data_IF_890855770891
#
_entry.id   IF_890855770891
#
_cell.length_a   1.000
_cell.length_b   1.000
_cell.length_c   1.000
_cell.angle_alpha   90.00
_cell.angle_beta   90.00
_cell.angle_gamma   90.00
#
_symmetry.space_group_name_H-M   'P 1'
#
loop_
_entity.id
_entity.type
_entity.pdbx_description
1 polymer ?
#
# COMPACT_ATOMS: atom_id res chain seq x y z
N UNK A 1 1.69 32.71 -20.31
CA UNK A 1 1.88 31.60 -19.66
C UNK A 1 1.89 31.98 -18.30
N UNK A 2 0.34 31.26 -17.69
CA UNK A 2 0.22 31.42 -16.17
C UNK A 2 1.16 30.45 -15.39
N UNK A 3 2.43 30.32 -14.75
CA UNK A 3 3.12 29.34 -13.88
C UNK A 3 2.61 28.12 -12.97
N UNK A 4 1.44 28.07 -12.85
CA UNK A 4 0.41 27.61 -12.37
C UNK A 4 -0.26 26.51 -12.75
N UNK A 5 -0.19 25.95 -13.89
CA UNK A 5 -0.75 25.01 -14.59
C UNK A 5 -0.35 23.75 -14.38
N UNK A 6 -0.90 23.60 -12.63
CA UNK A 6 -1.30 22.17 -12.22
C UNK A 6 -2.37 21.63 -12.71
N UNK A 7 -3.05 21.81 -13.80
CA UNK A 7 -4.74 21.40 -14.31
C UNK A 7 -4.31 20.34 -15.04
N UNK A 8 -3.06 19.20 -14.91
CA UNK A 8 -2.93 18.58 -15.69
C UNK A 8 -3.49 16.80 -14.70
N UNK A 9 -2.91 17.00 -13.37
CA UNK A 9 -3.35 15.97 -12.63
C UNK A 9 -4.65 15.89 -12.01
N UNK A 10 -5.03 14.83 -12.15
CA UNK A 10 -6.33 13.88 -12.05
C UNK A 10 -6.51 13.08 -11.25
N UNK A 11 -6.83 12.60 -10.34
CA UNK A 11 -7.34 11.21 -9.33
C UNK A 11 -8.69 10.89 -10.14
N UNK A 12 -8.83 10.20 -10.80
CA UNK A 12 -10.21 9.15 -10.85
C UNK A 12 -9.91 7.79 -10.43
N UNK A 13 -11.53 6.83 -10.34
CA UNK A 13 -11.61 5.36 -10.58
C UNK A 13 -10.77 5.28 -11.59
N UNK A 14 -10.25 3.63 -11.30
CA UNK A 14 -9.24 2.97 -12.62
C UNK A 14 -10.52 1.97 -13.20
N UNK A 15 -9.95 2.48 -14.42
CA UNK A 15 -11.11 1.53 -15.40
C UNK A 15 -10.41 -0.10 -15.88
N UNK A 16 -10.71 -0.69 -16.33
CA UNK A 16 -10.30 -2.17 -16.73
C UNK A 16 -9.36 -2.22 -17.35
N UNK A 17 -8.92 -1.52 -18.32
CA UNK A 17 -8.13 -1.18 -19.58
C UNK A 17 -6.78 -0.25 -18.21
N UNK A 18 -6.71 0.16 -17.01
CA UNK A 18 -5.87 0.70 -16.12
C UNK A 18 -5.44 -0.48 -15.52
N UNK A 19 -5.99 -1.93 -14.97
CA UNK A 19 -5.20 -2.92 -14.70
C UNK A 19 -3.51 -3.12 -14.91
N UNK A 20 -3.29 -3.59 -16.11
CA UNK A 20 -2.13 -4.13 -16.27
C UNK A 20 -1.05 -2.94 -15.91
N UNK A 21 -1.24 -1.66 -16.33
CA UNK A 21 -0.84 -0.18 -15.94
C UNK A 21 -0.78 -0.31 -14.26
N UNK A 22 -1.43 -0.57 -13.72
CA UNK A 22 -1.14 -0.64 -12.19
C UNK A 22 -0.54 -1.81 -11.73
N UNK A 23 -0.73 -3.05 -12.48
CA UNK A 23 -0.17 -4.49 -11.55
C UNK A 23 1.42 -4.41 -12.09
N UNK A 24 2.20 -3.42 -12.79
CA UNK A 24 3.31 -2.93 -13.66
C UNK A 24 3.44 -1.85 -12.25
N UNK A 25 3.26 -0.76 -11.63
CA UNK A 25 3.29 0.05 -10.93
C UNK A 25 3.40 -0.56 -9.12
N UNK A 26 2.57 -1.68 -8.95
CA UNK A 26 2.61 -2.69 -7.99
C UNK A 26 4.12 -3.14 -7.94
N UNK A 27 4.87 -3.55 -8.80
CA UNK A 27 5.44 -4.35 -8.88
C UNK A 27 6.97 -2.95 -8.71
N UNK A 28 6.83 -2.54 -9.09
CA UNK A 28 7.59 -1.30 -8.69
C UNK A 28 7.34 -0.92 -7.09
N UNK A 29 6.71 -1.05 -6.41
CA UNK A 29 6.27 -0.47 -5.19
C UNK A 29 6.60 -2.18 -3.98
N UNK A 30 6.72 -2.95 -4.48
CA UNK A 30 7.08 -3.84 -4.19
C UNK A 30 8.27 -4.15 -3.91
N UNK A 31 9.21 -3.79 -5.02
CA UNK A 31 10.60 -3.87 -5.04
C UNK A 31 11.10 -2.45 -4.17
N UNK A 32 10.43 -1.48 -3.86
CA UNK A 32 11.02 -0.61 -3.24
C UNK A 32 10.79 -0.54 -1.90
N UNK A 33 9.41 -1.49 -1.59
CA UNK A 33 9.25 -1.86 0.22
C UNK A 33 10.52 -2.92 0.43
N UNK A 34 10.85 -3.37 -0.56
CA UNK A 34 12.35 -4.57 -0.11
C UNK A 34 13.18 -4.21 0.93
N UNK A 35 13.69 -2.68 0.21
CA UNK A 35 14.26 -1.64 1.05
C UNK A 35 14.23 -1.55 2.56
N UNK A 36 13.29 -1.99 2.67
CA UNK A 36 12.04 -1.82 4.22
C UNK A 36 12.00 -2.82 4.91
N UNK A 37 12.90 -4.16 4.62
CA UNK A 37 12.35 -5.37 4.89
C UNK A 37 11.37 -6.19 4.78
N UNK A 38 10.74 -6.26 3.59
CA UNK A 38 9.82 -6.33 3.10
C UNK A 38 10.09 -8.04 2.54
N UNK A 39 9.82 -9.12 2.87
CA UNK A 39 9.77 -10.26 2.09
C UNK A 39 9.24 -10.69 0.74
N UNK A 40 8.46 -9.83 0.07
CA UNK A 40 7.23 -10.19 -0.89
C UNK A 40 8.19 -9.95 -2.16
N UNK A 41 8.35 -11.08 -2.86
CA UNK A 41 8.73 -10.76 -4.14
C UNK A 41 8.03 -10.34 -5.04
N UNK A 42 8.43 -8.98 -5.77
CA UNK A 42 7.10 -8.32 -6.48
C UNK A 42 7.40 -8.85 -7.81
N UNK A 43 8.39 -9.65 -8.53
CA UNK A 43 7.44 -9.97 -10.17
C UNK A 43 7.23 -11.56 -10.03
N UNK A 44 7.57 -12.79 -8.95
CA UNK A 44 6.73 -13.78 -9.08
C UNK A 44 4.84 -13.18 -8.24
N UNK A 45 4.81 -12.45 -7.94
CA UNK A 45 3.07 -12.22 -7.34
C UNK A 45 2.87 -10.89 -8.43
N UNK A 46 3.42 -10.70 -9.60
CA UNK A 46 3.07 -9.83 -10.86
C UNK A 46 1.22 -10.40 -10.77
N UNK A 47 1.32 -11.34 -11.40
CA UNK A 47 -0.31 -11.80 -11.75
C UNK A 47 -1.02 -12.26 -10.66
N UNK A 48 -0.75 -12.55 -9.53
CA UNK A 48 -1.53 -12.48 -8.43
C UNK A 48 -2.12 -11.03 -8.01
N UNK A 49 -0.99 -10.33 -7.69
CA UNK A 49 -1.51 -8.85 -7.81
C UNK A 49 -2.46 -8.42 -8.76
N UNK A 50 -2.30 -8.60 -9.79
CA UNK A 50 -3.06 -8.01 -11.44
C UNK A 50 -4.45 -8.53 -11.09
N UNK A 51 -4.60 -9.75 -10.76
CA UNK A 51 -6.36 -10.55 -10.25
C UNK A 51 -6.87 -9.49 -8.99
N UNK A 52 -6.09 -9.33 -7.69
CA UNK A 52 -6.03 -8.77 -7.17
C UNK A 52 -6.90 -7.52 -6.80
N UNK A 53 -6.24 -6.19 -7.51
CA UNK A 53 -6.32 -5.16 -8.38
C UNK A 53 -7.20 -5.12 -9.27
N UNK A 54 -7.73 -5.90 -10.15
CA UNK A 54 -8.60 -6.36 -11.09
C UNK A 54 -10.16 -6.83 -9.99
N UNK A 55 -9.92 -7.19 -8.87
CA UNK A 55 -10.96 -6.96 -7.79
C UNK A 55 -11.63 -5.60 -7.59
N UNK A 56 -10.03 -5.12 -7.03
CA UNK A 56 -10.50 -3.88 -6.58
C UNK A 56 -11.28 -2.66 -7.51
N UNK A 57 -10.79 -3.22 -8.82
CA UNK A 57 -11.15 -2.19 -9.83
C UNK A 57 -12.95 -2.28 -9.89
N UNK A 58 -13.23 -3.92 -10.04
CA UNK A 58 -15.05 -3.92 -9.88
C UNK A 58 -15.85 -3.79 -9.03
N UNK A 59 -15.10 -3.53 -7.50
CA UNK A 59 -15.65 -3.45 -6.80
C UNK A 59 -15.53 -1.40 -5.86
N UNK A 60 -15.14 -0.68 -6.98
CA UNK A 60 -15.11 0.68 -6.43
C UNK A 60 -13.38 1.02 -5.95
N UNK A 61 -12.51 0.46 -5.65
CA UNK A 61 -11.45 0.31 -4.76
C UNK A 61 -10.65 0.47 -5.24
N UNK A 62 -10.16 0.87 -6.66
CA UNK A 62 -8.86 1.58 -7.43
C UNK A 62 -9.18 2.80 -7.80
N UNK A 63 -7.89 3.75 -7.23
CA UNK A 63 -7.84 4.85 -7.89
C UNK A 63 -6.52 5.15 -8.30
N UNK A 64 -6.64 5.79 -9.57
CA UNK A 64 -5.22 6.20 -10.52
C UNK A 64 -5.18 7.86 -10.26
N UNK A 65 -4.01 7.98 -10.44
CA UNK A 65 -3.62 9.67 -10.41
C UNK A 65 -3.29 9.71 -11.96
N UNK A 66 -3.38 10.61 -12.47
CA UNK A 66 -2.97 11.03 -14.11
C UNK A 66 -2.38 12.12 -14.27
N UNK A 67 -1.31 12.15 -15.20
CA UNK A 67 -0.87 13.55 -15.41
C UNK A 67 -0.79 13.36 -17.26
N UNK A 68 -1.98 14.01 -17.47
CA UNK A 68 -2.66 13.94 -18.85
C UNK A 68 -3.11 11.87 -19.35
N UNK A 69 -2.66 12.00 -19.81
CA UNK A 69 -2.78 10.20 -20.40
C UNK A 69 -2.40 9.20 -19.47
N UNK A 70 -1.06 9.72 -18.80
CA UNK A 70 -0.23 9.03 -17.72
C UNK A 70 -0.43 8.76 -16.55
N UNK A 71 -0.92 7.23 -16.56
CA UNK A 71 -0.70 6.97 -14.80
C UNK A 71 0.75 7.07 -14.19
N UNK A 72 0.21 8.30 -13.42
CA UNK A 72 1.73 8.66 -12.31
C UNK A 72 1.67 7.93 -10.68
N UNK A 73 0.38 7.28 -10.44
CA UNK A 73 0.29 6.66 -8.94
C UNK A 73 -1.05 6.16 -8.95
N UNK A 74 -1.18 5.21 -7.95
CA UNK A 74 -2.73 4.46 -7.91
C UNK A 74 -2.84 4.67 -5.97
N UNK A 75 -3.89 3.82 -6.01
CA UNK A 75 -4.07 3.30 -4.42
C UNK A 75 -5.16 2.36 -4.71
N UNK A 76 -4.89 1.17 -4.06
CA UNK A 76 -5.57 0.19 -3.77
C UNK A 76 -6.68 0.17 -2.45
N UNK A 77 -7.72 -0.19 -2.05
CA UNK A 77 -9.04 0.00 -1.26
C UNK A 77 -10.01 -0.19 -1.13
N UNK A 78 -10.31 -1.27 0.06
CA UNK A 78 -11.39 -1.68 0.69
C UNK A 78 -12.32 -1.84 1.87
N UNK A 79 -13.65 -2.10 2.05
CA UNK A 79 -14.11 -1.55 3.19
C UNK A 79 -14.12 -2.89 3.86
N UNK A 80 -13.18 -3.06 5.12
CA UNK A 80 -13.45 -4.37 5.62
C UNK A 80 -14.91 -5.23 6.19
N UNK A 81 -15.21 -6.39 5.39
CA UNK A 81 -15.55 -7.44 5.43
C UNK A 81 -15.39 -8.77 6.43
N UNK A 82 -15.04 -8.75 7.70
CA UNK A 82 -14.81 -9.60 8.50
C UNK A 82 -15.73 -9.95 9.02
N UNK A 83 -15.64 -11.27 9.13
CA UNK A 83 -16.46 -12.26 10.00
C UNK A 83 -16.60 -11.34 11.54
N UNK A 84 -16.00 -11.07 12.61
CA UNK A 84 -16.08 -10.45 13.83
C UNK A 84 -16.97 -9.33 13.38
N UNK A 85 -17.85 -8.16 14.16
CA UNK A 85 -18.07 -7.35 14.49
C UNK A 85 -17.67 -6.39 15.48
N UNK A 86 -17.15 -5.57 14.70
CA UNK A 86 -16.39 -4.56 15.13
C UNK A 86 -17.43 -3.52 15.75
N UNK A 87 -16.61 -2.15 16.73
CA UNK A 87 -17.01 -0.95 17.42
C UNK A 87 -17.56 -0.12 16.15
N UNK A 88 -16.41 -0.57 15.17
CA UNK A 88 -16.65 0.44 14.10
C UNK A 88 -16.48 -0.02 12.31
N UNK A 89 -16.81 0.52 11.50
CA UNK A 89 -16.69 0.01 10.26
C UNK A 89 -15.33 0.42 9.78
N UNK A 90 -14.62 -0.48 9.08
CA UNK A 90 -12.97 -0.07 8.66
C UNK A 90 -12.82 0.32 7.12
N UNK A 91 -12.26 1.09 6.87
CA UNK A 91 -11.59 1.10 5.26
C UNK A 91 -9.99 0.53 5.62
N UNK A 92 -9.72 -0.22 4.51
CA UNK A 92 -8.76 -0.77 4.56
C UNK A 92 -7.62 -0.06 3.34
N UNK A 93 -6.77 0.66 3.46
CA UNK A 93 -6.16 1.46 2.49
C UNK A 93 -4.80 -0.07 2.33
N UNK A 94 -4.66 -0.51 0.98
CA UNK A 94 -4.05 -1.76 0.97
C UNK A 94 -2.74 -1.29 -0.01
N UNK A 95 -2.83 -0.93 -0.61
CA UNK A 95 -1.41 0.03 -1.41
C UNK A 95 -1.55 1.80 -1.63
N UNK A 96 -0.65 1.72 -2.10
CA UNK A 96 -0.31 3.66 -2.15
C UNK A 96 1.02 3.64 -2.94
N UNK A 97 0.74 4.07 -3.81
CA UNK A 97 2.23 4.79 -4.89
C UNK A 97 2.12 5.66 -6.10
N UNK A 98 3.26 6.34 -6.16
CA UNK A 98 3.36 7.23 -6.58
C UNK A 98 4.54 7.14 -7.55
N UNK A 99 4.92 7.30 -8.72
CA UNK A 99 5.88 7.24 -9.11
C UNK A 99 7.39 8.39 -9.09
N UNK A 100 8.16 7.56 -8.90
CA UNK A 100 9.40 8.45 -8.60
C UNK A 100 9.70 10.33 -8.91
N UNK A 101 9.64 10.32 -10.21
CA UNK A 101 9.09 11.47 -11.05
C UNK A 101 7.94 12.71 -10.80
N UNK A 102 7.23 11.91 -10.12
CA UNK A 102 5.70 12.61 -9.84
C UNK A 102 5.72 12.86 -8.37
N UNK A 103 6.67 12.41 -7.41
CA UNK A 103 7.24 12.78 -5.60
C UNK A 103 7.08 14.44 -5.86
N UNK A 104 6.70 14.30 -4.04
CA UNK A 104 6.96 16.22 -3.74
C UNK A 104 5.98 16.82 -4.38
N UNK A 105 4.99 16.64 -5.56
CA UNK A 105 3.99 17.81 -6.23
C UNK A 105 2.48 17.62 -5.34
N UNK A 106 2.38 16.80 -4.83
CA UNK A 106 1.29 16.62 -3.23
C UNK A 106 0.19 15.48 -4.42
N UNK A 107 1.01 14.67 -4.93
CA UNK A 107 -0.09 13.55 -5.45
C UNK A 107 -0.01 12.58 -4.59
N UNK A 108 0.46 12.21 -3.58
CA UNK A 108 0.24 10.78 -2.36
C UNK A 108 -0.63 11.37 -1.40
N UNK A 109 -0.85 13.12 -1.34
CA UNK A 109 -1.62 13.75 -0.28
C UNK A 109 -3.15 13.52 -1.13
N UNK A 110 -3.50 14.05 -2.55
CA UNK A 110 -4.25 14.50 -3.10
C UNK A 110 -5.28 12.87 -3.46
N UNK A 111 -4.12 11.64 -3.81
CA UNK A 111 -4.43 9.84 -3.87
C UNK A 111 -4.98 9.73 -2.32
N UNK A 112 -4.73 10.11 -1.38
CA UNK A 112 -5.01 9.23 0.23
C UNK A 112 -6.43 10.28 0.45
N UNK A 113 -6.18 11.29 0.22
CA UNK A 113 -7.89 11.76 0.88
C UNK A 113 -8.93 12.14 -0.55
N UNK A 114 -8.45 11.04 -1.68
CA UNK A 114 -9.35 10.85 -2.35
C UNK A 114 -10.33 9.16 -1.99
N UNK A 115 -8.80 8.90 -1.67
CA UNK A 115 -9.28 7.21 -0.75
C UNK A 115 -10.47 7.29 0.43
N UNK A 116 -9.46 8.19 1.25
CA UNK A 116 -10.59 8.29 2.31
C UNK A 116 -11.99 9.07 2.00
N UNK A 117 -12.27 9.94 1.10
CA UNK A 117 -13.86 10.53 0.39
C UNK A 117 -14.91 9.02 -0.16
N UNK A 118 -13.62 8.36 -0.58
CA UNK A 118 -14.69 7.01 -1.61
C UNK A 118 -14.59 5.80 -0.22
N UNK A 119 -13.84 6.01 0.75
CA UNK A 119 -14.53 5.17 1.99
C UNK A 119 -15.44 5.24 3.11
N UNK A 120 -14.82 6.67 2.68
CA UNK A 120 -16.56 6.92 3.97
C UNK A 120 -17.98 7.07 2.87
N UNK A 121 -17.52 7.21 1.86
CA UNK A 121 -18.83 7.09 1.40
C UNK A 121 -19.56 5.83 1.07
N UNK A 122 -18.69 4.59 1.06
CA UNK A 122 -18.78 3.38 1.43
C UNK A 122 -19.43 3.07 2.96
N UNK A 123 -19.38 3.91 3.68
CA UNK A 123 -19.80 3.51 5.31
C UNK A 123 -18.66 3.06 6.57
N UNK A 124 -17.51 3.39 5.70
CA UNK A 124 -16.18 3.20 6.61
C UNK A 124 -15.79 5.13 7.36
N UNK A 125 -15.95 4.42 8.93
CA UNK A 125 -16.11 5.30 10.06
C UNK A 125 -14.16 5.77 10.34
N UNK A 126 -13.60 4.58 10.10
CA UNK A 126 -12.13 4.75 10.17
C UNK A 126 -11.17 4.24 9.54
N UNK A 127 -10.02 4.41 9.14
CA UNK A 127 -9.51 4.20 7.83
C UNK A 127 -7.76 3.57 8.32
N UNK A 128 -7.51 2.09 7.81
CA UNK A 128 -6.85 1.73 8.74
C UNK A 128 -5.32 1.09 7.60
N UNK A 129 -4.03 1.34 8.01
CA UNK A 129 -3.48 0.68 6.59
C UNK A 129 -2.03 0.02 7.48
N UNK A 130 -1.22 -0.24 6.45
CA UNK A 130 0.08 -0.92 7.51
C UNK A 130 1.37 -0.15 6.20
N UNK A 131 2.72 -0.20 7.17
CA UNK A 131 3.35 0.48 6.83
C UNK A 131 4.82 -0.24 7.52
N UNK A 132 5.74 -0.65 6.64
CA UNK A 132 6.86 -0.82 6.97
C UNK A 132 7.95 -0.53 8.52
N UNK A 133 7.88 -0.87 9.70
CA UNK A 133 8.64 -0.18 10.87
C UNK A 133 9.70 1.16 10.46
N UNK A 134 10.47 0.40 8.94
CA UNK A 134 11.84 1.47 9.11
C UNK A 134 11.31 2.06 7.79
N UNK A 135 10.20 2.25 7.30
CA UNK A 135 10.26 3.43 6.12
C UNK A 135 9.39 4.54 6.81
N UNK A 136 10.77 5.49 7.41
CA UNK A 136 10.23 6.27 8.00
C UNK A 136 9.59 7.81 7.48
N UNK A 137 9.74 7.66 6.10
CA UNK A 137 9.49 8.54 5.22
C UNK A 137 7.75 8.58 5.25
N UNK A 138 7.36 6.97 5.20
CA UNK A 138 5.43 6.68 4.88
C UNK A 138 5.35 7.43 6.00
N UNK A 139 5.66 6.88 7.56
CA UNK A 139 5.52 6.84 8.66
C UNK A 139 5.25 8.32 8.93
N UNK A 140 5.85 9.18 8.47
CA UNK A 140 5.72 11.12 8.95
C UNK A 140 4.54 11.79 7.85
N UNK A 141 5.06 11.19 6.78
CA UNK A 141 4.11 11.20 5.58
C UNK A 141 2.55 11.04 6.44
N UNK A 142 1.75 10.13 6.85
CA UNK A 142 0.80 9.31 7.14
C UNK A 142 0.41 10.74 8.92
N UNK A 143 1.82 10.41 9.80
CA UNK A 143 1.42 10.95 10.87
C UNK A 143 1.03 12.81 10.61
N UNK A 144 2.24 13.08 9.70
CA UNK A 144 1.18 14.52 9.23
C UNK A 144 -0.15 14.78 8.57
N UNK A 145 -0.82 13.41 8.25
CA UNK A 145 -2.07 13.47 7.86
C UNK A 145 -3.07 13.12 9.18
N UNK A 146 -3.03 12.83 10.37
CA UNK A 146 -3.39 12.68 11.03
C UNK A 146 -3.55 11.02 11.60
N UNK A 147 -3.09 10.47 10.73
CA UNK A 147 -2.59 8.57 11.28
C UNK A 147 -1.94 8.42 12.27
N UNK A 148 -2.32 7.53 13.63
CA UNK A 148 -1.41 7.37 14.64
C UNK A 148 -1.15 5.61 14.41
N UNK A 149 -0.53 5.47 15.53
CA UNK A 149 0.12 3.85 15.08
C UNK A 149 -0.68 3.28 16.17
N UNK A 150 -1.87 1.95 15.78
CA UNK A 150 -2.88 1.45 16.55
C UNK A 150 -2.15 0.17 16.36
N UNK A 151 -1.86 -0.69 15.69
CA UNK A 151 -1.36 -2.17 15.98
C UNK A 151 0.46 -2.37 15.63
N UNK A 152 1.30 -3.01 15.84
CA UNK A 152 2.64 -2.94 16.42
C UNK A 152 2.35 -4.76 15.23
N UNK A 153 3.42 -4.86 14.52
CA UNK A 153 3.44 -6.48 14.37
C UNK A 153 5.12 -6.78 14.55
N UNK A 154 5.55 -7.54 14.99
CA UNK A 154 6.84 -7.68 15.83
C UNK A 154 7.02 -9.47 14.79
N UNK A 155 8.49 -9.56 14.58
CA UNK A 155 9.55 -10.73 14.22
C UNK A 155 10.37 -11.08 15.10
N UNK A 156 10.40 -12.13 15.06
CA UNK A 156 11.87 -12.69 15.27
C UNK A 156 12.07 -13.96 14.25
N UNK A 157 14.08 -13.96 13.57
CA UNK A 157 14.59 -15.15 12.91
C UNK A 157 14.39 -16.01 14.06
N UNK A 158 14.15 -17.34 13.81
CA UNK A 158 14.07 -18.51 13.86
C UNK A 158 15.44 -19.49 13.54
N UNK A 159 15.97 -19.13 12.60
CA UNK A 159 17.41 -19.66 11.86
C UNK A 159 18.93 -19.89 13.04
N UNK A 160 19.16 -18.75 13.72
CA UNK A 160 19.92 -18.90 14.24
C UNK A 160 20.31 -19.58 15.81
N UNK A 161 19.21 -19.88 15.90
CA UNK A 161 18.86 -20.48 17.49
C UNK A 161 18.96 -22.13 17.08
N UNK A 162 18.79 -22.77 16.34
CA UNK A 162 18.90 -23.83 15.99
C UNK A 162 19.74 -24.49 15.61
N UNK A 163 21.24 -23.75 15.56
CA UNK A 163 22.55 -24.43 15.11
C UNK A 163 23.13 -24.32 16.44
N UNK A 164 23.21 -23.84 17.86
CA UNK A 164 23.70 -23.64 19.34
C UNK A 164 23.26 -25.20 20.05
N UNK A 165 22.05 -25.64 19.36
CA UNK A 165 21.73 -26.97 20.03
C UNK A 165 22.50 -28.38 19.91
N UNK A 166 23.05 -28.32 18.79
CA UNK A 166 23.54 -29.81 17.92
C UNK A 166 25.03 -29.47 18.46
N UNK A 167 25.38 -29.05 19.22
CA UNK A 167 26.97 -28.99 19.73
C UNK A 167 27.55 -29.97 21.15
N UNK A 168 26.04 -29.76 22.07
CA UNK A 168 26.49 -30.31 23.10
C UNK A 168 26.05 -31.90 23.73
N UNK A 169 25.84 -32.88 22.94
CA UNK A 169 26.03 -34.12 23.02
C UNK A 169 27.17 -34.98 22.10
N UNK A 170 28.16 -35.15 22.66
CA UNK A 170 28.93 -36.50 22.19
C UNK A 170 30.48 -35.79 23.17
N UNK A 171 30.57 -36.28 24.43
CA UNK A 171 31.85 -36.39 25.19
C UNK A 171 30.98 -37.04 26.52
N UNK A 172 30.62 -37.95 26.64
CA UNK A 172 31.20 -38.80 28.19
C UNK A 172 30.43 -40.07 27.75
N UNK A 173 31.69 -41.77 27.50
CA UNK A 173 31.47 -42.26 27.64
C UNK A 173 32.97 -43.67 27.50
#
# INVERSE_FOLDING_TARGET
MDPNDNSRLTIERATADDVETVADLWVRLARDQRRHDSYVRADANRETMRDTLAAHQVNDGLLVARDGETVVGFASFSVERGSLQLDATRGVLSNIYVVPAAREQGVGTALLEAVEDELASQGAEVVVLEVMAHNEAARRFYERKGYETYRVAMERDLGDDRSENDTHSKEDG
#
